data_IF_922012771148
#
_entry.id   IF_922012771148
#
_cell.length_a   1.000
_cell.length_b   1.000
_cell.length_c   1.000
_cell.angle_alpha   90.00
_cell.angle_beta   90.00
_cell.angle_gamma   90.00
#
_symmetry.space_group_name_H-M   'P 1'
#
loop_
_entity.id
_entity.type
_entity.pdbx_description
1 polymer ?
#
# COMPACT_ATOMS: atom_id res chain seq x y z
N UNK A 1 -4.57 -51.28 21.96
CA UNK A 1 -3.75 -50.84 20.86
C UNK A 1 -4.84 -50.09 20.20
N UNK A 2 -6.08 -50.41 19.69
CA UNK A 2 -7.04 -50.07 18.72
C UNK A 2 -7.22 -48.51 19.00
N UNK A 3 -7.59 -47.84 20.59
CA UNK A 3 -7.92 -46.69 20.56
C UNK A 3 -7.12 -45.59 20.17
N UNK A 4 -5.99 -45.76 20.79
CA UNK A 4 -4.46 -44.74 19.98
C UNK A 4 -4.66 -44.47 18.41
N UNK A 5 -4.89 -45.55 17.85
CA UNK A 5 -4.97 -45.12 16.03
C UNK A 5 -5.86 -44.82 15.42
N UNK A 6 -6.73 -45.05 16.18
CA UNK A 6 -8.23 -44.45 15.81
C UNK A 6 -8.10 -42.80 16.13
N UNK A 7 -7.76 -42.41 16.68
CA UNK A 7 -7.52 -41.28 17.85
C UNK A 7 -6.43 -40.02 17.33
N UNK A 8 -5.40 -40.99 16.44
CA UNK A 8 -4.83 -40.28 15.49
C UNK A 8 -4.93 -40.10 14.38
N UNK A 9 -6.03 -40.96 13.79
CA UNK A 9 -6.58 -40.66 11.98
C UNK A 9 -7.45 -39.92 11.96
N UNK A 10 -8.38 -39.85 13.04
CA UNK A 10 -9.64 -38.36 13.49
C UNK A 10 -9.04 -37.08 13.59
N UNK A 11 -7.70 -37.24 14.47
CA UNK A 11 -7.17 -35.65 14.39
C UNK A 11 -6.14 -35.17 13.33
N UNK A 12 -5.75 -36.41 12.37
CA UNK A 12 -5.19 -36.02 11.30
C UNK A 12 -6.36 -35.31 10.19
N UNK A 13 -7.43 -36.25 10.29
CA UNK A 13 -8.68 -36.01 9.57
C UNK A 13 -9.51 -34.36 9.48
N UNK A 14 -8.92 -33.70 10.94
CA UNK A 14 -9.74 -33.02 11.28
C UNK A 14 -8.54 -31.71 11.18
N UNK A 15 -6.87 -31.89 10.92
CA UNK A 15 -6.26 -31.11 10.32
C UNK A 15 -5.91 -30.70 8.92
N UNK A 16 -6.84 -31.76 7.96
CA UNK A 16 -6.91 -31.88 7.08
C UNK A 16 -7.86 -30.87 6.48
N UNK A 17 -9.33 -30.74 7.23
CA UNK A 17 -10.13 -29.97 7.20
C UNK A 17 -9.64 -27.96 7.22
N UNK A 18 -8.06 -28.02 7.89
CA UNK A 18 -7.77 -26.80 7.77
C UNK A 18 -7.20 -26.22 6.53
N UNK A 19 -6.88 -27.12 5.34
CA UNK A 19 -6.38 -26.33 4.74
C UNK A 19 -6.11 -25.38 3.56
N UNK A 20 -7.83 -25.45 3.26
CA UNK A 20 -8.69 -24.34 2.76
C UNK A 20 -8.36 -22.99 3.72
N UNK A 21 -8.26 -23.01 4.93
CA UNK A 21 -8.44 -22.16 5.73
C UNK A 21 -7.10 -21.44 5.62
N UNK A 22 -6.21 -22.05 5.61
CA UNK A 22 -4.66 -21.97 5.81
C UNK A 22 -3.98 -21.27 4.73
N UNK A 23 -4.71 -21.75 2.96
CA UNK A 23 -4.43 -21.22 1.77
C UNK A 23 -5.21 -19.86 1.89
N UNK A 24 -6.17 -19.53 2.64
CA UNK A 24 -6.95 -18.60 2.11
C UNK A 24 -6.27 -17.83 2.87
N UNK A 25 -5.79 -17.86 4.04
CA UNK A 25 -5.02 -16.81 5.37
C UNK A 25 -3.50 -16.48 4.06
N UNK A 26 -2.52 -16.95 3.84
CA UNK A 26 -1.55 -17.37 3.15
C UNK A 26 -2.05 -16.31 1.82
N UNK A 27 -3.03 -16.90 0.88
CA UNK A 27 -2.98 -15.42 -0.19
C UNK A 27 -3.30 -14.49 0.31
N UNK A 28 -4.65 -13.63 1.43
CA UNK A 28 -4.69 -13.09 1.64
C UNK A 28 -3.31 -12.09 2.28
N UNK A 29 -2.39 -12.89 2.55
CA UNK A 29 -1.65 -11.65 3.32
C UNK A 29 -0.27 -12.41 2.53
N UNK A 30 -0.15 -11.86 1.06
CA UNK A 30 0.90 -11.66 0.34
C UNK A 30 0.69 -10.63 -0.08
N UNK A 31 1.20 -9.49 1.00
CA UNK A 31 1.56 -8.04 1.14
C UNK A 31 2.68 -7.16 0.32
N UNK A 32 3.58 -8.26 0.34
CA UNK A 32 4.80 -7.83 -0.10
C UNK A 32 4.80 -7.13 -1.98
N UNK A 33 3.72 -7.80 -2.76
CA UNK A 33 3.66 -7.35 -4.53
C UNK A 33 3.16 -6.11 -4.10
N UNK A 34 2.48 -5.79 -2.92
CA UNK A 34 1.32 -4.61 -3.31
C UNK A 34 2.30 -3.72 -2.37
N UNK A 35 2.92 -3.69 -1.82
CA UNK A 35 4.12 -3.03 -0.84
C UNK A 35 4.94 -2.77 -1.95
N UNK A 36 5.19 -3.51 -3.18
CA UNK A 36 6.54 -3.08 -3.65
C UNK A 36 6.23 -2.35 -4.72
N UNK A 37 4.74 -2.20 -5.58
CA UNK A 37 4.20 -1.38 -6.46
C UNK A 37 3.73 -0.04 -5.73
N UNK A 38 3.08 0.15 -4.34
CA UNK A 38 2.86 0.64 -3.51
C UNK A 38 4.14 1.96 -3.68
N UNK A 39 5.25 1.60 -3.27
CA UNK A 39 6.58 1.83 -2.88
C UNK A 39 7.25 2.23 -4.68
N UNK A 40 7.54 1.27 -5.53
CA UNK A 40 7.39 1.89 -6.75
C UNK A 40 6.61 3.33 -7.32
N UNK A 41 5.26 3.07 -6.99
CA UNK A 41 4.31 4.73 -7.65
C UNK A 41 4.62 5.68 -6.66
N UNK A 42 5.07 5.83 -5.50
CA UNK A 42 5.70 6.45 -4.36
C UNK A 42 7.20 7.42 -4.92
N UNK A 43 7.88 6.50 -4.92
CA UNK A 43 9.24 7.01 -6.06
C UNK A 43 8.94 7.61 -7.53
N UNK A 44 8.07 6.86 -8.13
CA UNK A 44 7.61 7.37 -9.76
C UNK A 44 6.87 8.52 -9.27
N UNK A 45 6.33 8.85 -8.47
CA UNK A 45 5.25 10.12 -7.97
C UNK A 45 6.14 11.11 -7.69
N UNK A 46 7.17 10.89 -6.67
CA UNK A 46 8.18 11.76 -6.79
C UNK A 46 8.94 12.38 -7.24
N UNK A 47 9.70 11.83 -8.12
CA UNK A 47 10.42 11.45 -9.27
C UNK A 47 9.71 12.60 -10.53
N UNK A 48 8.57 12.64 -10.47
CA UNK A 48 7.79 13.28 -11.82
C UNK A 48 7.27 14.46 -10.98
N UNK A 49 6.90 14.81 -9.86
CA UNK A 49 7.12 15.96 -8.87
C UNK A 49 8.49 16.83 -8.86
N UNK A 50 9.80 16.22 -8.80
CA UNK A 50 10.74 16.52 -9.09
C UNK A 50 11.22 17.14 -10.27
N UNK A 51 10.88 16.87 -11.47
CA UNK A 51 11.15 16.68 -12.41
C UNK A 51 10.31 17.91 -13.28
N UNK A 52 8.78 18.06 -12.48
CA UNK A 52 8.09 19.00 -12.76
C UNK A 52 8.14 20.28 -11.91
N UNK A 53 9.18 20.00 -10.95
CA UNK A 53 8.91 21.44 -9.86
C UNK A 53 10.18 22.05 -9.87
N UNK A 54 11.58 21.63 -10.46
CA UNK A 54 12.35 22.30 -10.75
C UNK A 54 12.43 23.31 -11.28
N UNK A 55 11.66 22.50 -12.61
CA UNK A 55 11.54 23.74 -14.40
C UNK A 55 10.68 24.88 -13.51
N UNK A 56 9.49 24.53 -12.56
CA UNK A 56 8.60 25.56 -12.26
C UNK A 56 9.52 26.70 -11.23
N UNK A 57 10.28 26.23 -10.72
CA UNK A 57 11.22 26.95 -9.28
C UNK A 57 11.69 27.94 -10.05
N UNK A 58 12.77 27.60 -11.43
CA UNK A 58 13.34 28.14 -11.70
C UNK A 58 12.91 29.02 -12.87
N UNK A 59 11.45 28.81 -13.58
CA UNK A 59 10.70 29.74 -14.07
C UNK A 59 10.30 30.90 -13.29
N UNK A 60 9.62 30.47 -12.48
CA UNK A 60 9.31 31.16 -10.74
C UNK A 60 10.07 32.35 -10.45
N UNK A 61 11.31 31.81 -9.84
CA UNK A 61 12.67 32.54 -10.01
C UNK A 61 13.23 33.68 -10.81
N UNK A 62 12.83 33.09 -11.92
CA UNK A 62 13.47 33.93 -13.07
C UNK A 62 12.91 35.55 -13.28
N UNK A 63 11.78 35.27 -12.99
CA UNK A 63 10.60 36.13 -13.06
C UNK A 63 10.69 36.94 -12.32
N UNK A 64 10.54 36.88 -10.73
CA UNK A 64 10.68 36.96 -9.83
C UNK A 64 12.03 38.52 -9.79
N UNK A 65 12.92 37.63 -10.10
CA UNK A 65 14.39 38.29 -10.70
C UNK A 65 14.39 39.61 -11.35
N UNK A 66 13.34 39.54 -12.45
CA UNK A 66 13.35 40.13 -13.53
C UNK A 66 14.32 39.39 -14.70
N UNK A 67 15.04 38.47 -14.35
CA UNK A 67 15.52 37.93 -15.39
C UNK A 67 14.91 36.98 -16.08
N UNK A 68 14.27 37.60 -17.63
CA UNK A 68 13.20 37.18 -17.96
C UNK A 68 13.77 35.92 -18.81
N UNK A 69 15.14 35.74 -19.26
CA UNK A 69 16.27 34.90 -19.95
C UNK A 69 15.67 33.73 -19.04
N UNK A 70 16.16 33.49 -17.78
CA UNK A 70 15.97 32.57 -16.82
C UNK A 70 14.70 32.12 -17.37
N UNK A 71 13.66 32.86 -17.01
CA UNK A 71 11.96 32.78 -16.62
C UNK A 71 11.93 31.56 -17.95
N UNK A 72 12.41 32.28 -19.15
CA UNK A 72 11.39 32.07 -20.36
C UNK A 72 12.35 30.16 -20.36
N UNK A 73 13.26 30.23 -19.83
CA UNK A 73 14.51 28.90 -20.63
C UNK A 73 13.38 27.73 -19.09
N UNK A 74 13.09 28.60 -17.86
CA UNK A 74 12.62 27.68 -16.99
C UNK A 74 10.94 27.30 -17.55
N UNK A 75 10.63 27.84 -18.40
CA UNK A 75 9.31 27.39 -19.57
C UNK A 75 9.01 26.52 -20.51
N UNK A 76 10.02 26.89 -21.18
CA UNK A 76 10.83 26.02 -22.23
C UNK A 76 10.84 24.51 -21.72
N UNK A 77 11.56 24.26 -20.73
CA UNK A 77 12.31 22.94 -19.85
C UNK A 77 10.89 22.57 -19.67
N UNK A 78 10.38 23.17 -19.01
CA UNK A 78 8.67 22.47 -17.79
C UNK A 78 7.64 22.40 -19.16
N UNK A 79 7.77 22.59 -20.10
CA UNK A 79 6.77 22.09 -21.86
C UNK A 79 7.20 21.14 -21.96
N UNK A 80 8.91 21.08 -22.59
CA UNK A 80 9.32 19.92 -22.79
C UNK A 80 9.35 18.61 -21.78
N UNK A 81 8.86 18.84 -20.25
CA UNK A 81 9.25 17.72 -19.40
C UNK A 81 7.13 17.34 -19.77
N UNK A 82 6.65 18.36 -19.40
CA UNK A 82 5.26 17.93 -19.95
C UNK A 82 4.99 17.29 -20.98
N UNK A 83 5.76 17.68 -22.16
CA UNK A 83 5.22 16.60 -22.91
C UNK A 83 6.12 15.20 -23.25
N UNK A 84 7.24 15.00 -22.49
CA UNK A 84 7.74 14.00 -22.54
C UNK A 84 6.71 12.76 -21.29
N UNK A 85 6.82 13.50 -20.22
CA UNK A 85 5.57 12.65 -19.64
C UNK A 85 4.47 12.55 -20.28
N UNK A 86 3.60 13.48 -21.02
CA UNK A 86 2.92 12.30 -21.76
C UNK A 86 2.84 11.67 -22.46
N UNK A 87 3.95 11.95 -23.47
CA UNK A 87 4.33 10.69 -24.17
C UNK A 87 4.55 8.82 -23.20
N UNK A 88 5.06 9.30 -22.08
CA UNK A 88 5.57 8.08 -21.04
C UNK A 88 4.14 7.85 -20.93
N UNK A 89 3.44 8.70 -21.01
CA UNK A 89 2.28 8.01 -19.87
C UNK A 89 1.27 7.17 -20.91
N UNK A 90 1.14 7.90 -22.36
CA UNK A 90 0.41 6.85 -23.10
C UNK A 90 1.46 5.79 -23.98
N UNK A 91 2.59 5.66 -23.30
CA UNK A 91 3.40 4.30 -24.04
C UNK A 91 2.91 3.46 -22.86
N UNK A 92 3.25 3.50 -21.53
CA UNK A 92 2.75 2.78 -20.28
C UNK A 92 1.05 2.55 -20.54
N UNK A 93 0.22 3.79 -20.68
CA UNK A 93 -1.14 2.81 -20.77
C UNK A 93 -1.25 2.23 -22.40
N UNK A 94 -0.54 2.35 -23.30
CA UNK A 94 -0.81 1.26 -24.57
C UNK A 94 -0.11 -0.66 -23.99
N UNK A 95 0.76 -0.24 -23.11
CA UNK A 95 1.76 -1.53 -23.04
C UNK A 95 1.26 -1.85 -21.79
N UNK A 96 0.64 -1.65 -20.81
CA UNK A 96 0.22 -2.12 -19.72
C UNK A 96 -1.53 -1.82 -19.44
N UNK A 97 -2.52 -1.30 -20.06
CA UNK A 97 -3.47 -1.17 -19.70
C UNK A 97 -4.38 -1.74 -20.82
N UNK A 98 -5.72 -1.94 -20.60
CA UNK A 98 -6.69 -2.76 -21.62
C UNK A 98 -6.74 -4.53 -20.94
N UNK A 99 -6.17 -5.03 -22.06
CA UNK A 99 -6.09 -6.76 -21.75
C UNK A 99 -4.91 -7.35 -21.32
N UNK A 100 -3.94 -6.46 -21.10
CA UNK A 100 -2.71 -6.76 -20.06
C UNK A 100 -3.22 -6.18 -18.24
N UNK A 101 -3.85 -5.31 -18.52
CA UNK A 101 -4.57 -4.74 -16.83
C UNK A 101 -4.06 -5.93 -16.34
N UNK A 102 -3.22 -5.38 -15.25
CA UNK A 102 -2.23 -6.90 -13.85
C UNK A 102 -1.37 -7.45 -14.27
N UNK A 103 -0.88 -7.10 -16.03
CA UNK A 103 0.38 -7.56 -16.21
C UNK A 103 1.76 -7.32 -15.18
N UNK A 104 1.82 -5.93 -14.95
CA UNK A 104 2.85 -5.84 -13.58
C UNK A 104 2.64 -6.40 -12.85
N UNK A 105 1.39 -6.66 -11.90
CA UNK A 105 1.10 -7.32 -10.62
C UNK A 105 1.47 -9.10 -10.77
N UNK A 106 1.19 -9.67 -12.00
CA UNK A 106 1.75 -10.82 -12.23
C UNK A 106 3.39 -11.18 -12.39
N UNK A 107 3.86 -9.77 -12.96
CA UNK A 107 5.36 -9.92 -13.02
C UNK A 107 5.88 -9.79 -11.79
N UNK A 108 5.70 -9.08 -10.95
CA UNK A 108 5.82 -8.41 -9.30
C UNK A 108 5.96 -9.74 -8.68
N UNK A 109 4.60 -10.46 -8.47
CA UNK A 109 3.96 -11.45 -8.14
C UNK A 109 4.81 -12.76 -8.16
N UNK A 110 5.31 -13.26 -9.44
CA UNK A 110 5.67 -14.22 -10.30
C UNK A 110 7.48 -13.90 -9.74
N UNK A 111 7.83 -12.74 -9.58
CA UNK A 111 9.67 -12.33 -9.22
C UNK A 111 9.34 -12.54 -7.80
N UNK A 112 8.98 -12.20 -7.04
CA UNK A 112 8.73 -12.50 -5.45
C UNK A 112 8.21 -13.75 -5.25
N UNK A 113 7.18 -14.26 -5.87
CA UNK A 113 6.59 -15.61 -4.87
C UNK A 113 6.72 -16.67 -5.74
N UNK A 114 7.24 -16.69 -7.03
CA UNK A 114 6.92 -17.71 -8.50
C UNK A 114 7.83 -18.71 -7.83
N UNK A 115 8.86 -19.38 -6.64
CA UNK A 115 8.76 -20.07 -6.10
C UNK A 115 7.51 -20.96 -5.44
N UNK A 116 6.56 -20.58 -4.74
CA UNK A 116 5.78 -20.75 -3.89
C UNK A 116 4.17 -21.30 -4.54
N UNK A 117 3.84 -21.42 -5.68
CA UNK A 117 3.00 -21.57 -6.61
C UNK A 117 2.10 -20.40 -6.58
N UNK A 118 1.15 -20.85 -7.93
CA UNK A 118 0.19 -19.53 -8.12
C UNK A 118 -1.43 -19.76 -6.77
N UNK A 119 -1.37 -18.48 -6.90
CA UNK A 119 -2.48 -18.47 -5.55
C UNK A 119 -3.10 -17.52 -6.51
N UNK A 120 -4.68 -17.83 -6.73
CA UNK A 120 -5.95 -17.26 -7.09
C UNK A 120 -6.45 -16.83 -6.52
N UNK A 121 -6.74 -15.16 -5.89
CA UNK A 121 -8.08 -15.14 -5.18
C UNK A 121 -8.90 -14.37 -5.59
N UNK A 122 -10.34 -14.68 -5.34
CA UNK A 122 -10.96 -13.96 -6.36
C UNK A 122 -10.98 -12.56 -6.35
N UNK A 123 -11.47 -12.14 -7.40
CA UNK A 123 -11.65 -10.23 -7.85
C UNK A 123 -12.05 -9.94 -6.60
N UNK A 124 -11.88 -8.75 -6.58
CA UNK A 124 -13.30 -7.68 -5.85
C UNK A 124 -14.85 -7.80 -6.22
N UNK A 125 -15.32 -7.89 -5.41
CA UNK A 125 -16.88 -7.83 -6.55
C UNK A 125 -17.12 -6.24 -6.63
N UNK A 126 -16.69 -5.53 -5.74
CA UNK A 126 -17.02 -4.18 -5.73
C UNK A 126 -16.13 -3.51 -7.20
N UNK A 127 -14.97 -3.67 -7.60
CA UNK A 127 -14.09 -3.61 -8.88
C UNK A 127 -14.46 -3.57 -10.22
N UNK A 128 -16.07 -3.63 -10.59
CA UNK A 128 -16.76 -3.65 -11.33
C UNK A 128 -18.03 -2.43 -11.24
N UNK A 129 -17.88 -2.10 -10.31
CA UNK A 129 -19.28 -0.95 -10.22
C UNK A 129 -18.98 0.42 -9.88
N UNK A 130 -17.86 1.14 -9.20
CA UNK A 130 -18.13 2.28 -9.34
C UNK A 130 -16.37 2.91 -8.88
N UNK A 131 -15.16 2.42 -10.24
CA UNK A 131 -14.46 3.07 -10.26
C UNK A 131 -13.95 4.40 -10.49
N UNK A 132 -14.87 5.27 -10.67
CA UNK A 132 -14.78 6.87 -10.56
C UNK A 132 -14.99 7.01 -8.80
N UNK A 133 -15.55 6.27 -8.29
CA UNK A 133 -15.82 6.57 -6.99
C UNK A 133 -14.09 6.41 -6.11
N UNK A 134 -13.75 5.36 -6.61
CA UNK A 134 -12.29 5.21 -6.34
C UNK A 134 -11.18 6.21 -6.96
N UNK A 135 -11.35 6.90 -7.90
CA UNK A 135 -11.16 8.26 -8.40
C UNK A 135 -11.26 9.53 -7.31
N UNK A 136 -12.54 9.73 -7.41
CA UNK A 136 -12.65 10.61 -6.39
C UNK A 136 -12.43 10.83 -5.01
N UNK A 137 -12.44 9.19 -4.14
CA UNK A 137 -11.45 9.02 -3.17
C UNK A 137 -10.69 9.58 -2.99
N UNK A 138 -9.26 9.09 -3.81
CA UNK A 138 -8.02 9.27 -4.12
C UNK A 138 -8.05 11.18 -4.61
N UNK A 139 -8.66 11.81 -5.27
CA UNK A 139 -8.48 13.30 -5.33
C UNK A 139 -8.47 13.78 -3.71
N UNK A 140 -10.16 13.73 -3.37
CA UNK A 140 -10.48 14.00 -1.85
C UNK A 140 -9.09 13.69 -1.11
N UNK A 141 -8.41 12.41 -0.89
CA UNK A 141 -7.53 11.87 0.11
C UNK A 141 -6.05 13.02 -0.55
N UNK A 142 -5.49 13.16 -1.24
CA UNK A 142 -4.60 13.78 -2.23
C UNK A 142 -4.38 15.35 -1.98
N UNK A 143 -5.93 16.16 -2.04
CA UNK A 143 -6.45 17.24 -1.68
C UNK A 143 -6.08 17.54 -0.28
N UNK A 144 -6.70 16.80 0.88
CA UNK A 144 -6.55 17.07 2.13
C UNK A 144 -4.98 16.68 2.54
N UNK A 145 -4.21 15.79 2.09
CA UNK A 145 -2.98 15.97 2.40
C UNK A 145 -1.73 16.71 2.04
N UNK A 146 -2.05 17.41 0.64
CA UNK A 146 -1.67 18.89 0.17
C UNK A 146 -1.68 19.84 1.22
N UNK A 147 -3.15 20.01 1.23
CA UNK A 147 -3.76 21.02 2.05
C UNK A 147 -2.62 21.36 3.41
N UNK A 148 -2.94 20.09 3.90
CA UNK A 148 -1.92 19.97 5.40
C UNK A 148 -0.93 20.24 5.51
N UNK A 149 -0.62 20.05 4.49
CA UNK A 149 1.25 19.99 4.43
C UNK A 149 1.16 21.25 4.11
N UNK A 150 0.46 22.16 3.50
CA UNK A 150 0.61 23.82 3.24
C UNK A 150 0.31 24.47 4.78
N UNK A 151 -0.96 24.12 5.08
CA UNK A 151 -1.50 24.54 6.58
C UNK A 151 -0.12 24.24 7.32
N UNK A 152 0.37 23.05 7.87
CA UNK A 152 1.19 22.95 8.40
C UNK A 152 2.72 23.53 8.80
N UNK A 153 2.98 23.94 6.82
CA UNK A 153 4.36 24.55 6.91
C UNK A 153 4.12 25.86 7.03
N UNK A 154 2.88 26.47 6.88
CA UNK A 154 2.52 27.53 6.80
C UNK A 154 2.28 28.45 8.36
N UNK A 155 2.15 27.17 9.08
CA UNK A 155 1.88 27.91 10.88
C UNK A 155 0.50 27.66 10.96
N UNK A 156 -0.53 27.68 9.74
CA UNK A 156 -1.90 27.87 10.67
C UNK A 156 -2.39 26.71 11.31
N UNK A 157 -1.63 25.26 11.16
CA UNK A 157 -2.06 24.37 12.30
C UNK A 157 -0.55 23.62 13.07
N UNK A 158 -0.87 23.82 14.55
CA UNK A 158 0.17 23.74 15.11
C UNK A 158 0.42 22.42 14.88
N UNK A 159 1.79 22.05 15.12
CA UNK A 159 2.79 20.87 14.67
C UNK A 159 1.95 19.55 15.55
N UNK A 160 1.31 19.99 16.89
CA UNK A 160 1.16 18.86 17.72
C UNK A 160 -0.72 18.72 17.02
N UNK A 161 -1.14 19.39 16.36
CA UNK A 161 -2.32 19.11 15.82
C UNK A 161 -2.38 18.04 14.40
N UNK A 162 -1.28 18.52 13.54
CA UNK A 162 -1.16 18.26 12.43
C UNK A 162 -1.10 16.51 12.44
N UNK A 163 -0.87 15.30 13.22
CA UNK A 163 -1.28 14.05 13.20
C UNK A 163 -2.67 14.01 13.36
N UNK A 164 -3.63 14.49 14.33
CA UNK A 164 -4.75 14.25 14.90
C UNK A 164 -5.53 14.77 13.43
N UNK A 165 -5.36 16.20 13.28
CA UNK A 165 -6.14 16.49 11.77
C UNK A 165 -6.40 15.42 10.50
N UNK A 166 -4.66 14.75 10.30
CA UNK A 166 -4.64 14.02 9.04
C UNK A 166 -5.52 12.39 9.58
N UNK A 167 -5.42 12.21 10.80
CA UNK A 167 -6.67 11.43 10.89
C UNK A 167 -7.53 10.96 10.52
N UNK A 168 -8.40 12.00 10.36
CA UNK A 168 -10.07 12.97 10.14
C UNK A 168 -10.23 12.15 8.62
N UNK A 169 -8.99 11.83 7.62
CA UNK A 169 -9.11 11.71 6.58
C UNK A 169 -8.17 10.17 6.14
N UNK A 170 -7.22 10.34 6.22
CA UNK A 170 -5.86 9.26 6.65
C UNK A 170 -6.76 7.98 6.77
N UNK A 171 -7.61 8.01 8.18
CA UNK A 171 -8.05 6.63 8.64
C UNK A 171 -9.34 6.48 7.91
N UNK A 172 -10.29 6.93 7.29
CA UNK A 172 -11.49 6.52 6.50
C UNK A 172 -10.95 6.36 5.36
N UNK A 173 -9.83 6.65 4.38
CA UNK A 173 -9.15 6.46 3.42
C UNK A 173 -8.85 5.20 3.08
N UNK A 174 -7.96 4.55 4.56
CA UNK A 174 -7.34 3.62 4.67
C UNK A 174 -8.17 2.21 5.17
N UNK A 175 -9.48 2.53 5.68
CA UNK A 175 -10.40 1.75 6.41
C UNK A 175 -11.44 1.42 4.30
N UNK A 176 -11.21 2.71 4.03
CA UNK A 176 -12.14 2.42 2.39
C UNK A 176 -11.16 1.66 1.58
N UNK A 177 -10.03 1.65 1.54
CA UNK A 177 -9.03 1.01 0.69
C UNK A 177 -9.45 -0.56 1.35
N UNK A 178 -9.25 -1.02 1.93
CA UNK A 178 -9.56 -2.16 2.57
C UNK A 178 -10.64 -2.84 1.99
N UNK A 179 -11.61 -1.93 2.14
CA UNK A 179 -13.12 -2.71 1.61
C UNK A 179 -12.97 -2.95 0.14
N UNK A 180 -12.45 -2.09 -0.43
CA UNK A 180 -12.15 -1.68 -1.98
C UNK A 180 -11.07 -3.47 -2.12
N UNK A 181 -10.59 -3.24 -1.40
CA UNK A 181 -9.24 -4.80 -1.92
C UNK A 181 -9.54 -5.89 -1.14
N UNK A 182 -10.90 -5.74 -0.56
CA UNK A 182 -11.11 -7.10 -0.12
C UNK A 182 -11.99 -8.14 -0.95
N UNK A 183 -11.65 -9.35 -1.02
CA UNK A 183 -11.20 -10.22 -0.09
C UNK A 183 -9.78 -10.44 -0.62
N UNK A 184 -9.18 -9.52 -1.70
CA UNK A 184 -7.37 -10.07 -2.09
C UNK A 184 -6.90 -9.77 -0.89
N UNK A 185 -7.00 -8.68 0.19
CA UNK A 185 -6.10 -8.46 1.26
C UNK A 185 -6.88 -9.14 2.78
N UNK A 186 -5.59 -9.30 3.64
CA UNK A 186 -6.61 -9.82 4.90
C UNK A 186 -7.00 -8.75 5.32
N UNK A 187 -7.39 -8.87 6.87
CA UNK A 187 -7.69 -7.60 7.65
C UNK A 187 -6.20 -7.60 8.55
N UNK A 188 -5.39 -7.64 8.68
CA UNK A 188 -4.19 -6.76 9.02
C UNK A 188 -4.24 -5.74 8.35
N UNK A 189 -4.16 -5.53 7.06
CA UNK A 189 -4.27 -4.30 6.87
C UNK A 189 -5.01 -3.11 7.98
N UNK A 190 -5.95 -3.54 8.27
CA UNK A 190 -6.69 -2.67 9.65
C UNK A 190 -5.86 -2.52 10.87
N UNK A 191 -4.73 -2.89 11.06
CA UNK A 191 -3.68 -2.70 11.63
C UNK A 191 -3.33 -1.10 11.51
N UNK A 192 -3.46 -1.09 10.47
CA UNK A 192 -2.84 0.57 10.20
C UNK A 192 -3.36 1.87 10.88
N UNK A 193 -4.95 1.81 10.26
CA UNK A 193 -5.44 2.82 11.04
C UNK A 193 -6.28 2.37 12.12
N UNK A 194 -6.08 1.48 12.58
CA UNK A 194 -5.79 1.36 14.46
C UNK A 194 -4.98 2.00 14.78
N UNK A 195 -4.02 2.05 14.51
CA UNK A 195 -2.42 2.33 15.03
C UNK A 195 -2.87 3.89 14.93
N UNK A 196 -2.84 4.06 13.57
CA UNK A 196 -2.97 5.51 13.43
C UNK A 196 -3.84 6.25 14.10
N UNK A 197 -5.57 6.21 14.64
CA UNK A 197 -6.15 6.30 15.71
C UNK A 197 -5.80 6.56 16.64
N UNK A 198 -5.64 5.39 17.67
CA UNK A 198 -4.44 5.11 18.81
C UNK A 198 -3.68 6.41 18.57
N UNK A 199 -2.60 6.37 17.90
CA UNK A 199 -1.89 7.73 17.92
C UNK A 199 -2.15 9.43 18.03
N UNK A 200 -3.28 9.43 17.06
CA UNK A 200 -3.91 10.51 16.75
C UNK A 200 -4.89 10.82 18.01
N UNK A 201 -5.55 9.82 19.00
CA UNK A 201 -6.07 9.93 20.23
C UNK A 201 -4.97 10.33 21.45
N UNK A 202 -4.05 9.78 21.46
CA UNK A 202 -2.96 9.61 22.56
C UNK A 202 -2.26 11.43 23.14
N UNK A 203 -2.34 11.99 21.08
CA UNK A 203 -1.35 13.27 21.05
C UNK A 203 -3.11 14.17 21.54
N UNK A 204 -3.92 13.98 21.05
CA UNK A 204 -5.22 14.75 22.11
C UNK A 204 -5.21 14.49 22.90
N UNK A 205 -4.67 13.56 23.94
CA UNK A 205 -4.96 13.17 25.26
C UNK A 205 -3.57 13.61 25.89
N UNK A 206 -2.64 14.53 25.12
CA UNK A 206 -1.50 15.26 25.70
C UNK A 206 -0.47 14.69 25.59
N UNK A 207 -0.42 13.68 25.32
CA UNK A 207 1.17 12.62 24.81
C UNK A 207 1.81 13.17 23.56
N UNK A 208 3.01 13.91 24.07
CA UNK A 208 4.08 14.11 22.98
C UNK A 208 4.50 13.55 22.30
N UNK A 209 3.96 12.63 21.67
CA UNK A 209 4.47 11.93 20.07
C UNK A 209 4.16 11.44 18.84
N UNK A 210 4.91 12.75 18.76
CA UNK A 210 5.37 13.66 17.55
C UNK A 210 6.41 14.33 17.60
N UNK A 211 7.16 14.11 16.08
CA UNK A 211 8.07 14.78 16.07
C UNK A 211 8.53 16.57 15.70
N UNK A 212 9.46 17.13 16.70
CA UNK A 212 9.40 18.94 16.80
C UNK A 212 10.63 19.27 15.88
N UNK A 213 10.82 21.04 15.91
CA UNK A 213 11.60 21.22 15.12
C UNK A 213 11.53 21.53 13.42
N UNK A 214 12.75 21.66 12.43
CA UNK A 214 12.27 22.37 11.29
C UNK A 214 11.74 21.65 10.31
N UNK A 215 12.20 19.86 11.09
CA UNK A 215 11.64 18.77 9.49
C UNK A 215 10.61 18.42 10.67
N UNK A 216 10.01 18.94 11.16
CA UNK A 216 8.28 18.72 12.08
C UNK A 216 7.40 18.25 11.39
N UNK A 217 6.50 19.18 10.50
CA UNK A 217 5.85 18.72 9.26
C UNK A 217 6.60 17.32 8.40
N UNK A 218 7.22 17.86 7.89
CA UNK A 218 7.62 17.10 6.45
C UNK A 218 7.42 14.84 7.48
N UNK A 219 8.27 15.16 8.75
CA UNK A 219 8.44 13.64 9.17
C UNK A 219 6.81 13.22 9.82
N UNK A 220 6.01 13.91 10.88
CA UNK A 220 5.28 13.96 10.67
C UNK A 220 3.87 13.32 10.09
N UNK A 221 3.90 13.96 8.43
CA UNK A 221 3.59 13.90 7.25
C UNK A 221 3.99 11.87 6.59
N UNK A 222 5.14 11.66 6.83
CA UNK A 222 5.57 10.27 6.52
C UNK A 222 5.05 9.11 7.66
N UNK A 223 4.45 9.66 8.98
CA UNK A 223 4.04 8.48 9.89
C UNK A 223 3.08 7.62 9.30
N UNK A 224 2.13 7.93 8.33
CA UNK A 224 1.05 7.26 7.98
C UNK A 224 2.34 6.08 6.93
N UNK A 225 2.82 6.56 6.59
CA UNK A 225 3.76 5.55 5.66
C UNK A 225 5.00 4.66 6.48
N UNK A 226 5.02 4.92 7.48
CA UNK A 226 5.78 4.18 8.43
C UNK A 226 4.68 3.12 8.88
N UNK A 227 3.54 3.15 9.28
CA UNK A 227 2.68 2.66 10.06
C UNK A 227 1.98 1.57 8.68
N UNK A 228 1.70 2.08 7.99
CA UNK A 228 1.83 1.58 6.36
C UNK A 228 2.53 0.22 6.08
N UNK A 229 3.94 0.98 6.23
CA UNK A 229 4.95 -0.53 5.91
C UNK A 229 5.52 -1.04 6.70
N UNK A 230 5.02 -1.12 8.37
CA UNK A 230 5.16 -1.93 9.29
C UNK A 230 3.90 -3.26 9.22
N UNK A 231 2.68 -2.55 8.70
CA UNK A 231 1.26 -3.52 8.92
C UNK A 231 2.06 -4.23 7.60
N UNK A 232 2.26 -3.83 6.41
CA UNK A 232 2.86 -4.98 4.90
C UNK A 232 3.86 -6.11 5.63
N UNK A 233 5.01 -5.62 6.58
CA UNK A 233 5.53 -6.55 6.66
C UNK A 233 5.28 -7.83 7.95
N UNK A 234 3.87 -7.02 8.70
CA UNK A 234 3.45 -8.07 9.46
C UNK A 234 2.50 -9.19 9.19
N UNK A 235 1.96 -8.51 7.94
CA UNK A 235 1.21 -9.54 6.82
C UNK A 235 2.03 -10.39 5.91
N UNK A 236 3.18 -9.94 5.74
CA UNK A 236 4.35 -10.42 5.08
C UNK A 236 4.80 -11.99 6.21
N UNK A 237 4.99 -11.36 7.27
CA UNK A 237 5.33 -12.50 8.36
C UNK A 237 3.96 -13.55 8.52
N UNK A 238 3.06 -12.77 8.93
CA UNK A 238 1.58 -14.11 8.79
C UNK A 238 1.70 -14.39 7.59
N UNK A 239 2.05 -14.67 6.23
CA UNK A 239 1.96 -15.65 5.06
C UNK A 239 3.20 -16.22 5.45
N UNK A 240 4.15 -16.09 5.87
CA UNK A 240 5.09 -17.12 5.82
C UNK A 240 4.99 -18.28 7.02
N UNK A 241 3.93 -17.71 8.34
CA UNK A 241 3.73 -18.66 9.31
C UNK A 241 2.59 -19.38 8.30
N UNK A 242 1.75 -18.92 8.06
CA UNK A 242 0.61 -19.41 7.07
C UNK A 242 1.26 -20.70 6.04
N UNK A 243 2.08 -20.28 5.43
CA UNK A 243 2.78 -21.33 4.65
C UNK A 243 3.58 -22.17 4.90
N UNK A 244 3.94 -22.28 6.51
CA UNK A 244 4.81 -23.22 7.44
C UNK A 244 3.67 -24.30 7.53
N UNK A 245 2.60 -23.49 8.24
CA UNK A 245 1.04 -24.43 8.60
C UNK A 245 0.94 -25.69 7.56
N UNK A 246 0.76 -24.48 6.16
CA UNK A 246 0.22 -25.60 4.98
C UNK A 246 1.51 -26.60 4.62
N UNK A 247 2.34 -25.96 4.35
CA UNK A 247 3.52 -27.55 4.50
C UNK A 247 3.61 -28.84 5.28
N UNK A 248 3.36 -28.13 6.42
CA UNK A 248 2.82 -29.09 7.57
C UNK A 248 2.16 -30.18 7.37
N UNK A 249 0.79 -29.53 7.01
CA UNK A 249 -0.37 -30.31 7.16
C UNK A 249 -0.54 -30.95 5.32
N UNK A 250 0.19 -30.94 4.72
CA UNK A 250 0.40 -31.57 3.11
C UNK A 250 1.70 -32.80 3.73
N UNK A 251 2.15 -32.50 4.30
CA UNK A 251 3.02 -33.51 4.74
C UNK A 251 1.90 -34.94 5.41
N UNK A 252 1.71 -33.99 6.45
CA UNK A 252 0.69 -35.33 6.85
C UNK A 252 -0.13 -35.94 5.95
N UNK A 253 -0.71 -35.49 5.00
CA UNK A 253 -1.40 -35.63 4.23
C UNK A 253 -0.94 -36.91 3.19
N UNK A 254 0.42 -36.82 2.69
CA UNK A 254 1.13 -38.08 2.01
C UNK A 254 1.29 -39.14 2.98
N UNK A 255 1.66 -38.96 4.23
CA UNK A 255 2.12 -40.14 5.08
C UNK A 255 0.67 -40.98 5.07
N UNK A 256 -0.84 -40.08 5.44
CA UNK A 256 -1.93 -41.01 5.61
C UNK A 256 -2.12 -41.42 4.27
N UNK A 257 -1.73 -40.95 2.82
CA UNK A 257 -2.05 -41.27 1.30
C UNK A 257 -0.97 -42.78 1.49
N UNK A 258 0.01 -42.82 2.20
CA UNK A 258 1.42 -43.86 1.94
C UNK A 258 1.15 -45.22 2.61
N UNK A 259 0.10 -44.55 3.99
CA UNK A 259 0.17 -45.80 4.87
C UNK A 259 -0.79 -46.30 4.62
N UNK A 260 -1.66 -46.15 3.59
CA UNK A 260 -3.30 -46.79 3.13
C UNK A 260 -2.80 -48.25 2.17
N UNK A 261 -1.33 -48.29 1.88
CA UNK A 261 -1.14 -49.32 0.79
C UNK A 261 -0.29 -50.52 1.92
#
# INVERSE_FOLDING_TARGET
MNSKQNKSKDQNTEKLKEIPKWTRKYAQNRTLTILVLIVMTAFFGMFVAFLVGVPLALAVAGFRKGNMILGCVGIAVLIAVLAALVKFYIFIFAKFGGKNKGLLDQIIDRWIYGREGFTSMPQPKLSKRKKWLDIFVGIVYMVCLIGSMELGMTGYIPVKYLLPFMALFVVPFGVYQYYVLWPRLGPVLLICPILYTIHAILIIAGVPIYFTGIFAVPLNMLLPLIYTLLTYMIGHLYSRYALKKLKGITHLEKEVANGRD
#
